data_IF_890354263537
#
_entry.id   IF_890354263537
#
_cell.length_a   1.000
_cell.length_b   1.000
_cell.length_c   1.000
_cell.angle_alpha   90.00
_cell.angle_beta   90.00
_cell.angle_gamma   90.00
#
_symmetry.space_group_name_H-M   'P 1'
#
loop_
_entity.id
_entity.type
_entity.pdbx_description
1 polymer ?
#
# COMPACT_ATOMS: atom_id res chain seq x y z
N UNK A 1 14.16 10.05 32.18
CA UNK A 1 14.62 11.19 32.17
C UNK A 1 14.84 12.11 31.13
N UNK A 2 15.76 11.08 29.96
CA UNK A 2 15.99 11.86 28.20
C UNK A 2 14.44 11.75 27.46
N UNK A 3 13.48 11.44 27.93
CA UNK A 3 12.24 11.66 27.03
C UNK A 3 10.87 13.16 27.87
N UNK A 4 11.35 13.47 29.08
CA UNK A 4 11.09 14.74 29.63
C UNK A 4 11.65 15.55 29.54
N UNK A 5 12.92 15.86 29.28
CA UNK A 5 14.09 16.69 28.67
C UNK A 5 13.61 16.88 27.22
N UNK A 6 13.20 16.22 26.73
CA UNK A 6 12.30 16.26 25.03
C UNK A 6 11.14 16.35 24.70
N UNK A 7 10.18 16.32 25.94
CA UNK A 7 9.02 16.83 25.73
C UNK A 7 8.48 17.24 23.98
N UNK A 8 8.84 17.98 23.97
CA UNK A 8 8.55 18.68 22.02
C UNK A 8 8.72 17.98 21.36
N UNK A 9 9.67 16.67 20.84
CA UNK A 9 9.92 15.73 20.31
C UNK A 9 8.55 14.05 20.81
N UNK A 10 7.62 14.88 21.58
CA UNK A 10 6.72 13.33 21.49
C UNK A 10 5.16 14.13 22.09
N UNK A 11 4.71 14.27 21.06
CA UNK A 11 3.01 14.45 20.67
C UNK A 11 2.75 13.43 21.84
N UNK A 12 1.31 13.70 22.21
CA UNK A 12 0.16 13.06 22.77
C UNK A 12 0.17 11.80 22.45
N UNK A 13 0.37 11.37 20.86
CA UNK A 13 -0.09 10.32 20.29
C UNK A 13 1.08 9.01 20.30
N UNK A 14 2.43 9.36 20.61
CA UNK A 14 3.65 9.14 20.46
C UNK A 14 3.97 8.36 22.13
N UNK A 15 3.43 8.32 22.59
CA UNK A 15 3.84 8.11 24.49
C UNK A 15 2.40 8.56 25.23
N UNK A 16 2.18 7.55 26.11
CA UNK A 16 1.35 7.62 27.40
C UNK A 16 2.26 7.63 28.55
N UNK A 17 1.73 7.57 29.80
CA UNK A 17 2.27 7.59 30.99
C UNK A 17 1.33 6.02 31.42
N UNK A 18 2.00 4.72 32.18
CA UNK A 18 1.01 4.26 33.07
C UNK A 18 0.25 4.30 33.89
N UNK A 19 -1.07 4.19 34.43
CA UNK A 19 -1.90 4.39 35.02
C UNK A 19 -1.47 3.82 36.44
N UNK A 20 -1.25 4.99 37.39
CA UNK A 20 -0.81 4.64 38.66
C UNK A 20 -1.45 3.17 39.35
N UNK A 21 -2.76 2.83 38.99
CA UNK A 21 -3.31 1.18 39.88
C UNK A 21 -2.39 0.11 39.19
N UNK A 22 -2.75 0.34 37.79
CA UNK A 22 -1.55 -0.75 37.17
C UNK A 22 -0.68 -1.14 37.10
N UNK A 23 -0.17 0.07 37.26
CA UNK A 23 1.50 -0.28 37.92
C UNK A 23 1.74 -0.41 39.59
N UNK A 24 0.88 -0.80 40.37
CA UNK A 24 0.91 -1.08 41.86
C UNK A 24 0.31 -2.37 41.78
N UNK A 25 -0.04 -3.09 40.94
CA UNK A 25 -0.95 -4.37 40.94
C UNK A 25 0.59 -5.07 39.83
N UNK A 26 1.44 -4.53 38.83
CA UNK A 26 2.62 -4.70 38.11
C UNK A 26 3.80 -5.14 39.38
N UNK A 27 3.71 -4.53 40.43
CA UNK A 27 5.05 -4.79 41.36
C UNK A 27 4.61 -6.01 41.94
N UNK A 28 5.50 -6.99 41.61
CA UNK A 28 5.53 -8.41 42.10
C UNK A 28 6.04 -7.76 43.44
N UNK A 29 5.51 -8.46 44.25
CA UNK A 29 5.89 -8.41 45.61
C UNK A 29 6.86 -9.37 46.21
N UNK A 30 7.23 -10.47 45.57
CA UNK A 30 8.20 -11.61 45.57
C UNK A 30 9.87 -10.71 45.04
N UNK A 31 9.58 -9.84 43.87
CA UNK A 31 11.05 -9.52 43.19
C UNK A 31 11.29 -7.98 43.71
N UNK A 32 11.45 -7.15 44.89
CA UNK A 32 11.64 -6.04 44.69
C UNK A 32 13.21 -6.43 45.75
N UNK A 33 14.03 -5.61 44.89
CA UNK A 33 15.41 -5.33 45.53
C UNK A 33 15.62 -4.43 46.99
N UNK A 34 16.58 -5.30 48.17
CA UNK A 34 16.95 -4.47 49.28
C UNK A 34 16.12 -3.70 49.25
N UNK A 35 15.52 -2.80 50.93
CA UNK A 35 14.70 -2.06 51.34
C UNK A 35 15.95 -0.62 51.47
N UNK A 36 17.29 -0.74 51.45
CA UNK A 36 18.21 0.76 50.69
C UNK A 36 18.13 1.17 49.68
N UNK A 37 17.65 0.36 48.52
CA UNK A 37 17.57 0.53 47.20
C UNK A 37 16.50 1.35 46.99
N UNK A 38 15.40 2.27 47.86
CA UNK A 38 14.54 2.68 47.74
C UNK A 38 14.21 3.70 46.30
N UNK A 39 14.99 3.87 45.40
CA UNK A 39 15.47 4.84 44.34
C UNK A 39 15.41 3.72 43.11
N UNK A 40 14.09 3.16 42.68
CA UNK A 40 14.52 1.99 41.07
C UNK A 40 13.64 2.99 40.70
N UNK A 41 11.82 2.63 40.92
CA UNK A 41 11.18 3.54 39.75
C UNK A 41 9.98 4.43 41.06
N UNK A 42 10.39 5.29 41.32
CA UNK A 42 9.38 6.57 41.67
C UNK A 42 8.50 7.43 40.82
N UNK A 43 8.39 6.99 39.99
CA UNK A 43 7.12 7.50 38.78
C UNK A 43 6.94 6.47 38.17
N UNK A 44 5.55 6.05 37.46
CA UNK A 44 5.20 5.84 36.33
C UNK A 44 5.59 5.63 35.10
N UNK A 45 6.17 4.30 34.52
CA UNK A 45 6.66 3.96 33.20
C UNK A 45 5.90 4.84 31.54
N UNK A 46 6.75 5.63 30.82
CA UNK A 46 5.91 5.55 30.36
C UNK A 46 6.02 4.49 28.40
N UNK A 47 5.22 4.44 28.44
CA UNK A 47 5.05 3.61 27.92
C UNK A 47 4.59 4.35 25.81
N UNK A 48 4.89 3.87 24.82
CA UNK A 48 5.24 3.91 23.29
C UNK A 48 5.09 3.68 22.95
N UNK A 49 3.94 4.30 21.51
CA UNK A 49 4.03 3.82 20.24
C UNK A 49 4.98 3.55 19.64
N UNK A 50 4.97 2.72 18.06
CA UNK A 50 5.64 2.59 17.40
C UNK A 50 6.04 4.04 16.31
N UNK A 51 5.95 4.62 16.51
CA UNK A 51 6.32 5.98 16.44
C UNK A 51 6.99 6.80 17.26
N UNK A 52 6.56 6.61 18.91
CA UNK A 52 7.42 7.08 20.30
C UNK A 52 8.66 6.15 20.37
N UNK A 53 8.23 5.39 19.84
CA UNK A 53 9.67 3.95 20.06
C UNK A 53 11.00 4.45 18.89
N UNK A 54 10.81 5.08 17.53
CA UNK A 54 11.58 5.61 16.85
C UNK A 54 11.09 6.94 16.97
N UNK A 55 10.92 8.06 17.98
CA UNK A 55 11.47 9.48 18.22
C UNK A 55 12.57 8.89 19.50
N UNK A 56 12.31 7.84 20.11
CA UNK A 56 12.90 7.42 21.67
C UNK A 56 14.69 6.68 21.21
N UNK A 57 14.67 5.85 19.57
CA UNK A 57 15.90 5.65 19.07
C UNK A 57 16.55 6.96 18.78
N UNK A 58 16.17 7.94 18.89
CA UNK A 58 16.86 9.27 17.92
C UNK A 58 17.33 9.87 19.30
N UNK A 59 16.26 9.94 20.62
CA UNK A 59 17.19 10.28 21.80
C UNK A 59 17.77 10.08 22.80
N UNK A 60 18.13 8.54 22.70
CA UNK A 60 18.60 7.70 23.72
C UNK A 60 20.35 7.30 22.73
N UNK A 61 20.87 7.28 23.58
CA UNK A 61 22.66 7.25 22.80
C UNK A 61 22.83 5.51 23.47
N UNK A 62 22.13 4.81 23.64
CA UNK A 62 22.28 3.80 23.55
C UNK A 62 22.42 2.68 22.69
N UNK A 63 23.68 1.53 22.33
CA UNK A 63 24.20 0.86 20.79
C UNK A 63 22.63 0.32 20.39
N UNK A 64 21.72 -0.27 21.38
CA UNK A 64 20.32 -0.68 21.03
C UNK A 64 19.38 0.38 20.05
N UNK A 65 19.65 1.74 20.38
CA UNK A 65 18.86 2.99 19.94
C UNK A 65 19.15 3.15 18.86
N UNK A 66 20.87 2.60 18.69
CA UNK A 66 21.47 3.47 17.47
C UNK A 66 21.04 2.58 16.05
N UNK A 67 21.06 1.22 16.48
CA UNK A 67 20.85 0.05 15.82
C UNK A 67 19.51 0.18 15.10
N UNK A 68 18.31 0.83 16.14
CA UNK A 68 16.82 0.64 16.04
C UNK A 68 16.52 1.37 15.05
N UNK A 69 17.09 2.68 15.15
CA UNK A 69 17.05 3.62 14.51
C UNK A 69 17.58 3.60 13.22
N UNK A 70 19.02 3.19 12.47
CA UNK A 70 19.23 2.06 11.49
C UNK A 70 18.29 1.38 10.81
N UNK A 71 17.66 0.96 11.39
CA UNK A 71 17.28 -0.48 11.00
C UNK A 71 15.65 0.75 10.41
N UNK A 72 14.86 1.15 11.56
CA UNK A 72 13.96 2.31 11.12
C UNK A 72 14.14 3.04 9.87
N UNK A 73 15.06 3.42 9.14
CA UNK A 73 15.24 4.72 8.77
C UNK A 73 15.45 3.30 7.06
N UNK A 74 16.43 1.96 7.28
CA UNK A 74 16.62 1.51 6.08
C UNK A 74 15.02 0.60 5.73
N UNK A 75 14.42 0.49 6.40
CA UNK A 75 12.87 -0.05 6.41
C UNK A 75 12.19 0.80 5.67
N UNK A 76 12.31 2.34 6.23
CA UNK A 76 11.28 3.16 5.47
C UNK A 76 12.00 3.33 4.49
N UNK A 77 13.03 3.39 3.76
CA UNK A 77 13.53 3.43 2.54
C UNK A 77 12.70 2.64 1.57
N UNK A 78 12.98 0.81 2.28
CA UNK A 78 12.80 -0.04 1.52
C UNK A 78 10.89 0.51 0.84
N UNK A 79 10.12 0.53 1.91
CA UNK A 79 9.16 0.92 1.77
C UNK A 79 8.48 2.15 1.07
N UNK A 80 9.07 3.12 1.07
CA UNK A 80 9.18 4.30 -0.15
C UNK A 80 9.49 2.91 -1.30
N UNK A 81 10.36 3.09 -2.00
CA UNK A 81 10.54 1.84 -2.91
C UNK A 81 9.65 1.10 -3.16
N UNK A 82 9.18 0.39 -2.25
CA UNK A 82 7.98 -0.41 -2.78
C UNK A 82 6.35 0.12 -3.01
N UNK A 83 6.04 1.72 -2.51
CA UNK A 83 5.06 2.01 -2.62
C UNK A 83 5.10 2.72 -4.45
N UNK A 84 6.26 3.56 -4.42
CA UNK A 84 7.03 3.61 -5.88
C UNK A 84 6.41 2.31 -7.04
N UNK A 85 6.72 1.19 -6.56
CA UNK A 85 6.67 0.12 -7.36
C UNK A 85 5.62 -0.53 -7.85
N UNK A 86 4.28 0.28 -6.58
CA UNK A 86 3.16 -0.40 -6.76
C UNK A 86 2.45 0.83 -8.09
N UNK A 87 3.05 1.76 -7.91
CA UNK A 87 2.02 2.97 -8.52
C UNK A 87 2.77 2.56 -10.36
N UNK A 88 3.59 2.01 -10.31
CA UNK A 88 4.30 1.83 -11.94
C UNK A 88 3.17 0.85 -12.39
N UNK A 89 3.14 -0.36 -11.58
CA UNK A 89 2.15 -1.47 -11.93
C UNK A 89 1.03 -1.04 -12.02
N UNK A 90 0.33 -0.41 -11.49
CA UNK A 90 -1.34 0.17 -11.43
C UNK A 90 -1.22 0.56 -12.85
N UNK A 91 0.00 1.58 -12.96
CA UNK A 91 -0.41 2.38 -14.30
C UNK A 91 -0.35 1.57 -15.45
N UNK A 92 0.57 0.58 -15.25
CA UNK A 92 1.09 -0.40 -16.51
C UNK A 92 -0.33 -1.39 -16.46
N UNK A 93 -1.15 -1.81 -15.43
CA UNK A 93 -2.38 -2.49 -15.67
C UNK A 93 -3.29 -1.83 -16.02
N UNK A 94 -3.67 -0.24 -16.24
CA UNK A 94 -4.60 0.68 -16.66
C UNK A 94 -4.37 0.73 -18.02
N UNK A 95 -2.90 0.79 -18.71
CA UNK A 95 -2.88 0.86 -19.61
C UNK A 95 -3.19 -0.51 -20.75
N UNK A 96 -2.94 -1.54 -19.96
CA UNK A 96 -3.28 -2.60 -20.71
C UNK A 96 -4.75 -3.07 -20.32
N UNK A 97 -5.62 -2.59 -19.40
CA UNK A 97 -6.93 -2.42 -19.42
C UNK A 97 -7.78 -1.50 -21.00
N UNK A 98 -6.97 -0.76 -21.25
CA UNK A 98 -7.32 0.21 -22.41
C UNK A 98 -7.06 -0.55 -23.74
N UNK A 99 -5.83 -1.22 -23.56
CA UNK A 99 -5.79 -1.85 -24.74
C UNK A 99 -6.34 -2.76 -25.04
N UNK A 100 -6.84 -3.80 -24.07
CA UNK A 100 -7.85 -5.10 -24.47
C UNK A 100 -9.07 -4.59 -24.88
N UNK A 101 -9.68 -3.16 -24.12
CA UNK A 101 -10.82 -2.76 -24.57
C UNK A 101 -11.05 -2.55 -25.84
N UNK A 102 -10.14 -1.44 -26.22
CA UNK A 102 -9.80 -1.15 -28.13
C UNK A 102 -9.91 -2.72 -28.88
N UNK A 103 -9.04 -3.28 -28.43
CA UNK A 103 -8.99 -4.69 -29.29
C UNK A 103 -10.47 -5.38 -29.13
N UNK A 104 -10.98 -5.45 -27.96
CA UNK A 104 -12.54 -6.13 -27.93
C UNK A 104 -13.36 -5.18 -28.88
N UNK A 105 -13.38 -3.73 -28.74
CA UNK A 105 -14.16 -3.08 -29.81
C UNK A 105 -14.22 -3.34 -31.05
N UNK A 106 -12.42 -3.21 -31.60
CA UNK A 106 -12.28 -3.86 -32.81
C UNK A 106 -12.79 -5.16 -33.44
N UNK A 107 -12.59 -5.54 -32.68
CA UNK A 107 -13.49 -7.50 -32.79
C UNK A 107 -14.46 -7.26 -32.84
N UNK A 108 -15.58 -6.50 -32.12
CA UNK A 108 -16.43 -6.68 -32.22
C UNK A 108 -17.30 -6.38 -33.63
N UNK A 109 -16.58 -4.98 -34.39
CA UNK A 109 -16.74 -4.49 -35.54
C UNK A 109 -16.40 -5.51 -36.91
N UNK A 110 -15.51 -6.89 -36.64
CA UNK A 110 -14.64 -7.25 -37.36
C UNK A 110 -15.90 -8.79 -37.06
N UNK A 111 -16.60 -9.28 -36.53
CA UNK A 111 -17.11 -9.85 -36.41
C UNK A 111 -18.65 -9.55 -36.78
N UNK A 112 -19.07 -8.11 -36.96
CA UNK A 112 -20.04 -7.50 -37.08
C UNK A 112 -20.30 -7.38 -38.53
N UNK A 113 -19.13 -7.25 -39.37
CA UNK A 113 -19.09 -7.21 -40.49
C UNK A 113 -18.90 -8.52 -41.32
N UNK A 114 -17.87 -9.84 -40.44
CA UNK A 114 -18.20 -11.33 -41.21
C UNK A 114 -19.88 -11.91 -41.06
N UNK A 115 -20.17 -10.90 -40.05
CA UNK A 115 -21.77 -11.52 -39.78
C UNK A 115 -22.86 -11.39 -41.02
N UNK A 116 -22.67 -9.53 -41.23
CA UNK A 116 -23.23 -9.35 -41.99
C UNK A 116 -22.68 -9.84 -43.96
N UNK A 117 -21.66 -10.59 -44.20
CA UNK A 117 -20.97 -10.97 -45.46
C UNK A 117 -21.73 -12.41 -45.19
N UNK A 118 -22.08 -12.99 -44.34
CA UNK A 118 -22.60 -14.46 -44.33
C UNK A 118 -24.31 -14.16 -44.60
N UNK A 119 -24.62 -13.02 -44.06
CA UNK A 119 -26.31 -13.44 -44.04
C UNK A 119 -26.75 -12.29 -45.29
N UNK A 120 -25.78 -11.75 -46.09
CA UNK A 120 -26.79 -11.31 -47.06
C UNK A 120 -26.65 -11.99 -48.38
N UNK A 121 -27.99 -12.64 -49.04
CA UNK A 121 -27.85 -13.68 -50.27
C UNK A 121 -27.49 -12.80 -51.29
N UNK A 122 -26.35 -13.89 -52.29
CA UNK A 122 -25.63 -13.38 -53.46
C UNK A 122 -26.94 -12.31 -54.58
N UNK A 123 -26.16 -10.71 -54.00
CA UNK A 123 -27.13 -9.85 -55.21
C UNK A 123 -27.40 -10.83 -56.34
N UNK A 124 -28.24 -10.67 -57.01
CA UNK A 124 -28.77 -11.57 -58.14
C UNK A 124 -28.22 -10.67 -59.32
N UNK A 125 -26.93 -11.34 -59.65
CA UNK A 125 -25.98 -10.77 -60.41
C UNK A 125 -26.61 -10.66 -61.46
N UNK A 126 -26.43 -9.45 -61.96
CA UNK A 126 -26.98 -8.97 -63.62
C UNK A 126 -26.54 -10.04 -64.24
N UNK A 127 -26.68 -11.13 -65.31
CA UNK A 127 -25.93 -12.12 -66.10
C UNK A 127 -25.01 -10.92 -67.05
N UNK A 128 -23.44 -10.71 -67.05
CA UNK A 128 -22.36 -10.32 -68.11
C UNK A 128 -21.97 -11.25 -68.88
N UNK A 129 -22.84 -10.67 -70.42
CA UNK A 129 -22.93 -11.50 -71.36
C UNK A 129 -23.67 -11.32 -72.83
N UNK A 130 -23.13 -11.70 -73.81
CA UNK A 130 -23.95 -11.18 -75.08
C UNK A 130 -25.31 -10.77 -74.97
N UNK A 131 -26.27 -10.39 -74.83
CA UNK A 131 -28.08 -10.87 -75.08
C UNK A 131 -28.00 -10.92 -76.62
N UNK A 132 -28.22 -11.87 -76.69
CA UNK A 132 -28.31 -11.94 -78.36
C UNK A 132 -29.95 -11.23 -78.44
N UNK A 133 -30.22 -10.00 -79.67
CA UNK A 133 -31.27 -9.20 -79.53
C UNK A 133 -32.31 -9.41 -79.61
N UNK A 134 -32.92 -10.10 -79.43
CA UNK A 134 -34.30 -10.82 -79.52
C UNK A 134 -34.96 -11.01 -77.97
N UNK A 135 -34.56 -10.71 -77.09
CA UNK A 135 -35.19 -10.28 -75.36
C UNK A 135 -35.17 -8.88 -75.25
N UNK A 136 -36.13 -8.05 -75.66
CA UNK A 136 -36.96 -7.14 -75.34
C UNK A 136 -38.37 -7.53 -74.50
N UNK A 137 -38.04 -7.52 -73.09
CA UNK A 137 -39.25 -7.06 -72.09
C UNK A 137 -38.43 -6.33 -71.12
#
# INVERSE_FOLDING_TARGET
QAVRRNIARFPSDFMFEMDARTFQDWRSQFVISNPEMKMAIRHPPFCFTEEGITMLSCVLNSQVSIEVNIQVIRIFGRFRQAVIYQKDILSKIAEIEKSVSKHSHELSIIFETLKQMINNPPVNRVRVGFRRSEEKD
#
